data_IF_916933974005
#
_entry.id   IF_916933974005
#
_cell.length_a   1.000
_cell.length_b   1.000
_cell.length_c   1.000
_cell.angle_alpha   90.00
_cell.angle_beta   90.00
_cell.angle_gamma   90.00
#
_symmetry.space_group_name_H-M   'P 1'
#
loop_
_entity.id
_entity.type
_entity.pdbx_description
1 polymer ?
#
# COMPACT_ATOMS: atom_id res chain seq x y z
N UNK A 1 -7.75 -40.78 -20.55
CA UNK A 1 -7.43 -40.91 -19.46
C UNK A 1 -6.87 -39.77 -18.89
N UNK A 2 -6.95 -39.21 -17.63
CA UNK A 2 -6.38 -38.26 -16.81
C UNK A 2 -5.66 -38.27 -15.18
N UNK A 3 -4.48 -37.81 -15.43
CA UNK A 3 -3.94 -37.82 -14.06
C UNK A 3 -2.17 -36.96 -14.51
N UNK A 4 -1.35 -36.32 -13.57
CA UNK A 4 -1.50 -35.14 -12.92
C UNK A 4 -0.70 -34.30 -13.16
N UNK A 5 -1.04 -33.14 -12.63
CA UNK A 5 -0.10 -31.86 -12.53
C UNK A 5 0.91 -31.88 -11.45
N UNK A 6 2.51 -32.14 -11.37
CA UNK A 6 3.04 -32.11 -10.04
C UNK A 6 3.35 -30.68 -9.97
N UNK A 7 3.20 -30.36 -8.25
CA UNK A 7 3.11 -28.94 -7.34
C UNK A 7 5.21 -29.23 -7.66
N UNK A 8 5.56 -28.48 -7.70
CA UNK A 8 7.32 -28.24 -7.01
C UNK A 8 6.97 -26.72 -6.30
N UNK A 9 7.70 -27.77 -4.84
CA UNK A 9 7.45 -26.85 -3.69
C UNK A 9 8.01 -25.25 -3.39
N UNK A 10 7.93 -24.53 -2.61
CA UNK A 10 8.27 -23.64 -1.95
C UNK A 10 9.41 -24.47 -0.79
N UNK A 11 11.03 -23.81 -0.80
CA UNK A 11 12.32 -24.49 -0.03
C UNK A 11 12.35 -23.22 0.55
N UNK A 12 12.25 -22.95 1.88
CA UNK A 12 13.11 -22.20 3.07
C UNK A 12 13.94 -22.86 3.11
N UNK A 13 15.34 -22.18 3.39
CA UNK A 13 16.39 -22.50 4.37
C UNK A 13 16.85 -21.25 4.82
N UNK A 14 17.13 -21.05 6.30
CA UNK A 14 17.59 -20.06 6.99
C UNK A 14 19.18 -20.44 7.29
N UNK A 15 20.11 -19.52 7.08
CA UNK A 15 21.24 -19.99 7.72
C UNK A 15 21.55 -18.31 8.22
N UNK A 16 22.04 -18.59 9.93
CA UNK A 16 22.05 -17.14 10.72
C UNK A 16 23.71 -17.00 10.60
N UNK A 17 23.94 -15.81 10.57
CA UNK A 17 25.52 -15.25 11.25
C UNK A 17 25.59 -14.07 11.61
N UNK A 18 25.74 -13.47 13.17
CA UNK A 18 25.86 -12.97 14.32
C UNK A 18 27.17 -12.66 14.54
N UNK A 19 27.77 -11.33 13.87
CA UNK A 19 28.65 -10.72 14.36
C UNK A 19 28.57 -9.12 15.19
N UNK A 20 29.46 -8.93 15.85
CA UNK A 20 29.10 -7.66 16.94
C UNK A 20 29.80 -6.99 17.26
N UNK A 21 29.92 -5.96 17.94
CA UNK A 21 30.41 -4.75 18.37
C UNK A 21 30.93 -3.57 17.34
N UNK A 22 31.14 -2.36 17.47
CA UNK A 22 30.70 -1.28 18.97
C UNK A 22 31.07 0.46 18.57
N UNK A 23 30.32 1.39 19.41
CA UNK A 23 30.84 2.80 19.43
C UNK A 23 29.74 3.37 18.66
N UNK A 24 29.23 4.83 19.09
CA UNK A 24 29.38 5.60 20.19
C UNK A 24 28.47 6.81 19.69
N UNK A 25 27.62 7.04 20.49
CA UNK A 25 27.63 8.59 21.10
C UNK A 25 28.04 9.86 20.00
N UNK A 26 27.57 10.64 19.65
CA UNK A 26 26.63 11.84 20.60
C UNK A 26 25.64 12.72 20.04
N UNK A 27 24.92 12.85 20.58
CA UNK A 27 23.65 14.03 20.44
C UNK A 27 24.76 15.61 20.90
N UNK A 28 24.17 16.32 19.68
CA UNK A 28 24.32 18.06 20.07
C UNK A 28 22.95 18.72 19.58
N UNK A 29 22.34 19.13 20.25
CA UNK A 29 21.46 20.36 20.36
C UNK A 29 21.63 21.56 19.94
N UNK A 30 21.06 22.64 19.49
CA UNK A 30 20.98 24.01 19.25
C UNK A 30 19.78 24.63 19.71
N UNK A 31 19.47 24.91 20.87
CA UNK A 31 18.12 25.84 21.20
C UNK A 31 18.13 27.37 20.80
N UNK A 32 17.42 27.91 20.83
CA UNK A 32 16.86 29.53 20.01
C UNK A 32 15.12 29.49 20.48
N UNK A 33 15.02 29.84 21.66
CA UNK A 33 15.51 31.46 22.48
C UNK A 33 14.03 32.45 21.86
N UNK A 34 13.16 32.70 22.65
CA UNK A 34 12.55 33.76 22.40
C UNK A 34 11.28 33.94 23.29
N UNK A 35 11.65 34.77 23.94
CA UNK A 35 10.89 35.08 25.18
C UNK A 35 9.98 36.24 25.13
N UNK A 36 8.79 36.36 25.87
CA UNK A 36 8.45 38.25 25.72
C UNK A 36 6.84 38.00 25.31
N UNK A 37 5.57 38.91 25.48
CA UNK A 37 4.69 38.91 26.76
C UNK A 37 4.25 38.72 27.19
N UNK A 38 3.29 38.75 28.40
CA UNK A 38 1.54 38.68 28.81
C UNK A 38 0.76 39.55 28.40
N UNK A 39 -0.46 39.98 28.14
CA UNK A 39 -0.91 40.64 28.74
C UNK A 39 -2.52 40.48 28.69
N UNK A 40 -3.10 40.52 30.29
CA UNK A 40 -4.06 39.91 30.87
C UNK A 40 -5.58 40.50 30.17
N UNK A 41 -6.57 40.31 30.62
CA UNK A 41 -8.18 40.63 31.00
C UNK A 41 -8.71 39.59 31.54
N UNK A 42 -9.20 40.14 32.82
CA UNK A 42 -10.06 39.39 33.75
C UNK A 42 -11.36 39.05 33.09
N UNK A 43 -12.01 37.93 33.60
CA UNK A 43 -13.66 37.63 33.08
C UNK A 43 -13.94 37.11 34.14
N UNK A 44 -14.90 37.70 34.82
CA UNK A 44 -16.06 36.94 36.00
C UNK A 44 -16.24 35.86 35.98
N UNK A 45 -16.59 35.74 37.28
CA UNK A 45 -17.09 34.44 37.99
C UNK A 45 -18.59 34.30 37.87
N UNK A 46 -19.29 33.28 37.38
CA UNK A 46 -20.57 32.36 37.45
C UNK A 46 -20.27 31.35 38.25
N UNK A 47 -20.55 30.81 39.36
CA UNK A 47 -20.75 29.07 39.83
C UNK A 47 -22.04 28.15 38.76
N UNK A 48 -21.36 27.62 38.53
CA UNK A 48 -22.00 26.38 37.96
C UNK A 48 -22.04 25.01 38.61
N UNK A 49 -22.43 24.25 39.22
CA UNK A 49 -23.09 23.11 39.90
C UNK A 49 -22.35 22.50 39.13
N UNK A 50 -20.46 21.55 39.84
CA UNK A 50 -20.31 20.92 38.80
C UNK A 50 -21.36 19.15 39.51
N UNK A 51 -21.95 18.87 38.30
CA UNK A 51 -22.48 17.32 38.24
C UNK A 51 -21.41 16.11 37.84
N UNK A 52 -21.17 15.68 39.65
CA UNK A 52 -20.41 14.81 39.63
C UNK A 52 -19.86 13.66 38.33
N UNK A 53 -19.14 13.36 37.66
CA UNK A 53 -18.59 12.35 36.38
C UNK A 53 -19.05 11.09 36.83
N UNK A 54 -19.98 10.36 36.60
CA UNK A 54 -20.24 8.65 37.03
C UNK A 54 -18.81 8.08 36.69
N UNK A 55 -18.61 7.44 37.93
CA UNK A 55 -17.36 6.36 37.36
C UNK A 55 -16.97 5.75 36.47
N UNK A 56 -16.31 6.07 35.89
CA UNK A 56 -15.79 5.22 34.48
C UNK A 56 -15.29 3.82 35.24
N UNK A 57 -15.84 2.53 34.76
CA UNK A 57 -14.82 1.09 35.22
C UNK A 57 -14.10 0.83 34.78
N UNK A 58 -12.70 1.14 35.69
CA UNK A 58 -11.50 0.85 35.33
C UNK A 58 -10.96 -0.42 34.92
N UNK A 59 -10.84 -0.53 33.65
CA UNK A 59 -10.22 -2.00 33.28
C UNK A 59 -8.74 -2.33 33.55
N UNK A 60 -8.43 -2.67 34.67
CA UNK A 60 -7.07 -3.23 35.07
C UNK A 60 -6.61 -4.41 34.24
N UNK A 61 -5.37 -4.46 33.77
CA UNK A 61 -4.68 -5.28 32.97
C UNK A 61 -3.21 -5.73 34.23
N UNK A 62 -3.41 -7.15 34.94
CA UNK A 62 -2.31 -7.37 35.64
C UNK A 62 -1.31 -7.91 34.54
N UNK A 63 -0.46 -8.00 35.03
CA UNK A 63 1.07 -8.10 34.36
C UNK A 63 2.14 -9.04 35.08
N UNK A 64 2.62 -9.66 34.92
CA UNK A 64 3.61 -10.24 35.66
C UNK A 64 5.05 -10.06 34.77
N UNK A 65 5.84 -9.90 36.03
CA UNK A 65 7.55 -9.73 35.47
C UNK A 65 7.94 -10.49 35.17
N UNK A 66 8.75 -10.38 33.98
CA UNK A 66 9.82 -11.69 33.51
C UNK A 66 11.52 -12.07 33.65
N UNK A 67 11.30 -10.98 34.75
CA UNK A 67 13.14 -10.83 35.15
C UNK A 67 12.89 -9.55 36.31
N UNK A 68 13.43 -9.44 36.90
CA UNK A 68 13.97 -8.05 38.04
C UNK A 68 14.25 -7.03 37.49
N UNK A 69 12.72 -6.48 37.50
CA UNK A 69 12.54 -5.50 36.30
C UNK A 69 12.09 -3.83 38.01
N UNK A 70 12.82 -2.71 37.04
CA UNK A 70 13.12 -1.31 37.47
C UNK A 70 12.14 -0.46 37.38
N UNK A 71 11.18 -0.46 38.41
CA UNK A 71 10.00 0.50 38.35
C UNK A 71 10.97 1.99 38.64
N UNK A 72 10.74 2.75 37.62
CA UNK A 72 10.75 4.06 37.56
C UNK A 72 9.80 5.40 37.56
N UNK A 73 10.82 6.20 38.11
CA UNK A 73 10.03 7.54 38.33
C UNK A 73 8.85 8.02 36.94
N UNK A 74 9.57 7.79 35.91
CA UNK A 74 9.14 8.40 34.72
C UNK A 74 9.10 6.81 33.13
N UNK A 75 8.18 7.18 32.43
CA UNK A 75 8.21 6.18 31.05
C UNK A 75 8.88 5.84 30.50
N UNK A 76 10.60 6.38 30.64
CA UNK A 76 12.07 6.13 30.21
C UNK A 76 13.05 5.62 30.68
N UNK A 77 13.95 4.82 30.18
CA UNK A 77 14.92 4.47 30.97
C UNK A 77 16.16 5.44 32.18
N UNK A 78 15.45 6.94 31.19
CA UNK A 78 16.55 8.12 31.64
C UNK A 78 16.01 8.70 33.10
N UNK A 79 14.74 8.02 33.51
CA UNK A 79 14.20 8.45 34.85
C UNK A 79 14.88 7.52 36.12
N UNK A 80 14.76 8.34 37.06
CA UNK A 80 15.47 7.83 38.34
C UNK A 80 14.51 6.50 38.83
N UNK A 81 14.91 5.01 39.39
CA UNK A 81 14.70 3.87 39.71
C UNK A 81 14.58 3.91 40.99
N UNK A 82 13.14 4.01 41.40
CA UNK A 82 12.26 4.09 42.40
C UNK A 82 12.34 2.82 42.79
N UNK A 83 12.45 1.57 42.66
CA UNK A 83 12.24 0.35 43.20
C UNK A 83 12.43 -1.11 42.16
N UNK A 84 13.05 -1.96 42.44
CA UNK A 84 13.34 -2.94 41.68
C UNK A 84 12.21 -4.12 42.24
N UNK A 85 11.16 -4.45 41.08
CA UNK A 85 10.14 -6.05 41.19
C UNK A 85 10.92 -6.95 41.07
N UNK A 86 10.97 -7.57 41.76
CA UNK A 86 11.55 -8.97 41.70
C UNK A 86 10.60 -9.62 40.47
N UNK A 87 11.43 -10.84 40.36
CA UNK A 87 10.94 -11.69 38.55
C UNK A 87 10.00 -12.09 39.10
N UNK A 88 9.05 -12.86 38.04
CA UNK A 88 7.28 -13.44 38.86
C UNK A 88 6.25 -12.94 40.00
N UNK A 89 6.91 -11.23 39.81
CA UNK A 89 5.62 -10.66 40.80
C UNK A 89 4.97 -9.93 39.38
N UNK A 90 3.31 -10.48 39.86
CA UNK A 90 2.24 -9.94 39.19
C UNK A 90 1.68 -8.14 39.90
N UNK A 91 1.48 -7.27 39.06
CA UNK A 91 1.25 -5.77 38.82
C UNK A 91 0.08 -5.26 38.42
N UNK A 92 -0.24 -4.66 39.38
CA UNK A 92 -1.93 -3.74 37.96
C UNK A 92 -1.66 -2.57 37.33
N UNK A 93 -1.89 -2.58 36.29
CA UNK A 93 -1.46 -1.55 34.73
C UNK A 93 -2.42 -0.84 35.25
N UNK A 94 -2.20 0.28 35.69
CA UNK A 94 -2.99 1.46 36.08
C UNK A 94 -3.32 2.31 34.84
N UNK A 95 -1.98 2.50 33.80
CA UNK A 95 -2.04 3.49 32.74
C UNK A 95 -0.91 2.83 31.71
N UNK A 96 -0.67 2.83 30.55
CA UNK A 96 -0.26 2.63 29.25
C UNK A 96 0.59 4.22 28.71
N UNK A 97 1.95 4.13 28.75
CA UNK A 97 2.37 5.23 27.55
C UNK A 97 2.54 4.49 26.31
N UNK A 98 2.20 5.59 25.35
CA UNK A 98 2.62 5.11 24.15
C UNK A 98 4.22 4.14 23.36
N UNK A 99 5.06 4.87 24.50
CA UNK A 99 6.59 3.78 24.28
C UNK A 99 6.57 2.89 24.38
N UNK A 100 5.22 2.16 25.40
CA UNK A 100 5.80 0.92 25.25
C UNK A 100 6.21 0.81 27.07
N UNK A 101 5.64 1.65 27.97
CA UNK A 101 5.65 1.96 29.53
C UNK A 101 4.54 1.42 30.15
N UNK A 102 4.50 0.88 31.36
CA UNK A 102 3.04 0.80 32.02
C UNK A 102 3.13 1.42 33.39
N UNK A 103 2.14 2.10 33.48
CA UNK A 103 2.38 2.69 35.10
C UNK A 103 1.51 2.08 36.11
N UNK A 104 2.23 1.05 37.57
CA UNK A 104 2.01 0.36 38.31
C UNK A 104 1.87 0.56 39.56
N UNK A 105 1.87 0.15 40.92
CA UNK A 105 2.16 0.09 42.03
C UNK A 105 2.32 -1.05 42.56
N UNK A 106 3.50 -0.76 43.39
CA UNK A 106 4.22 -1.90 43.84
C UNK A 106 4.87 -1.98 44.96
N UNK A 107 4.89 -2.23 46.43
CA UNK A 107 5.49 -2.21 47.73
C UNK A 107 5.31 -0.95 48.29
N UNK A 108 4.20 0.17 48.11
CA UNK A 108 3.64 1.45 48.48
C UNK A 108 4.66 2.69 47.47
N UNK A 109 4.91 1.94 46.05
CA UNK A 109 6.08 2.63 44.90
C UNK A 109 4.96 3.08 43.93
N UNK A 110 4.71 4.04 43.24
CA UNK A 110 4.21 4.45 42.02
C UNK A 110 5.22 4.38 41.22
N UNK A 111 5.49 3.95 40.13
CA UNK A 111 6.31 4.22 38.85
C UNK A 111 5.92 3.65 37.58
N UNK A 112 6.93 3.66 36.36
CA UNK A 112 6.80 2.72 35.33
C UNK A 112 7.72 1.68 34.64
N UNK A 113 7.02 0.82 34.44
CA UNK A 113 7.78 -0.10 34.55
C UNK A 113 7.99 -0.48 32.94
N UNK A 114 8.88 -1.20 32.41
CA UNK A 114 8.96 -1.36 30.43
C UNK A 114 8.11 -2.48 30.61
N UNK A 115 7.13 -2.30 29.46
CA UNK A 115 6.05 -3.71 28.99
C UNK A 115 6.85 -4.86 28.48
N UNK A 116 8.19 -4.60 28.11
CA UNK A 116 9.20 -5.59 27.06
C UNK A 116 9.32 -6.89 28.04
N UNK A 117 9.02 -6.66 29.70
CA UNK A 117 10.19 -7.59 30.57
C UNK A 117 8.52 -7.99 31.62
N UNK A 118 7.13 -7.87 30.72
CA UNK A 118 5.77 -8.13 31.62
C UNK A 118 5.59 -9.21 30.58
N UNK A 119 4.87 -10.21 30.98
CA UNK A 119 3.81 -11.28 30.75
C UNK A 119 2.20 -10.58 30.98
N UNK A 120 1.32 -10.53 30.14
CA UNK A 120 -0.07 -10.42 30.58
C UNK A 120 -0.24 -11.47 31.37
N UNK A 121 -0.54 -11.45 32.95
CA UNK A 121 -1.06 -12.30 33.59
C UNK A 121 -2.47 -12.98 32.87
N UNK A 122 -2.65 -14.38 32.92
CA UNK A 122 -3.69 -14.69 32.12
C UNK A 122 -4.79 -14.12 32.86
N UNK A 123 -5.79 -13.16 32.51
CA UNK A 123 -6.93 -13.17 32.97
C UNK A 123 -7.86 -14.26 32.98
N UNK A 124 -8.19 -14.63 34.33
CA UNK A 124 -9.47 -15.50 34.31
C UNK A 124 -10.69 -14.77 34.54
N UNK A 125 -10.91 -13.72 33.34
CA UNK A 125 -12.08 -13.41 33.08
C UNK A 125 -12.80 -14.29 33.09
N UNK A 126 -14.28 -14.19 33.45
CA UNK A 126 -15.17 -15.04 33.22
C UNK A 126 -15.29 -15.39 31.49
N UNK A 127 -15.13 -16.54 31.23
CA UNK A 127 -15.95 -16.53 29.76
C UNK A 127 -16.55 -16.04 29.37
N UNK A 128 -16.97 -15.34 28.87
CA UNK A 128 -18.41 -14.74 28.76
C UNK A 128 -18.85 -15.46 27.73
N UNK A 129 -19.94 -15.84 27.43
CA UNK A 129 -20.46 -16.94 26.40
C UNK A 129 -20.76 -16.36 25.43
N UNK A 130 -19.58 -17.18 24.07
CA UNK A 130 -20.48 -16.64 22.47
C UNK A 130 -21.66 -16.44 22.74
N UNK A 131 -22.04 -15.40 22.50
CA UNK A 131 -23.33 -14.83 22.37
C UNK A 131 -24.11 -16.27 21.38
N UNK A 132 -25.02 -17.22 21.86
CA UNK A 132 -26.05 -17.42 20.99
C UNK A 132 -26.75 -16.75 19.84
N UNK A 133 -26.49 -16.71 18.35
CA UNK A 133 -27.14 -15.93 17.46
C UNK A 133 -26.09 -15.15 16.85
N UNK A 134 -25.58 -15.86 15.68
CA UNK A 134 -25.00 -15.08 14.48
C UNK A 134 -25.95 -15.31 13.47
N UNK A 135 -25.83 -13.41 12.82
CA UNK A 135 -26.89 -13.37 11.78
C UNK A 135 -25.82 -13.28 10.50
N UNK A 136 -26.14 -14.04 9.75
CA UNK A 136 -25.68 -13.77 8.08
C UNK A 136 -25.53 -12.55 7.69
N UNK A 137 -24.36 -11.86 7.19
CA UNK A 137 -24.20 -10.59 6.73
C UNK A 137 -23.81 -10.39 5.41
N UNK A 138 -24.11 -9.98 4.84
CA UNK A 138 -23.00 -9.69 3.30
C UNK A 138 -22.66 -8.05 3.38
N UNK A 139 -21.60 -7.59 4.10
CA UNK A 139 -21.00 -6.42 4.26
C UNK A 139 -20.11 -6.14 4.20
N UNK A 140 -19.35 -4.96 3.90
CA UNK A 140 -18.27 -4.72 4.22
C UNK A 140 -18.08 -3.82 5.49
N UNK A 141 -16.34 -4.03 5.95
CA UNK A 141 -16.11 -2.90 6.99
C UNK A 141 -14.99 -2.56 7.10
N UNK A 142 -15.28 -1.17 7.39
CA UNK A 142 -13.68 -0.11 7.20
C UNK A 142 -13.44 0.44 8.87
N UNK A 143 -11.82 -0.36 8.63
CA UNK A 143 -11.05 -0.14 9.84
C UNK A 143 -11.21 1.23 10.33
N UNK A 144 -11.52 1.96 11.69
CA UNK A 144 -11.55 3.61 11.81
C UNK A 144 -10.33 3.81 12.59
N UNK A 145 -9.36 2.66 12.97
CA UNK A 145 -8.36 2.32 13.60
C UNK A 145 -7.88 1.09 13.52
N UNK A 146 -5.92 0.66 13.86
CA UNK A 146 -5.86 -0.38 14.20
C UNK A 146 -6.80 -1.63 15.02
N UNK A 147 -7.38 -2.63 14.89
CA UNK A 147 -8.34 -2.95 15.69
C UNK A 147 -7.60 -5.39 15.32
N UNK A 148 -7.23 -5.39 16.33
CA UNK A 148 -7.15 -7.05 16.20
C UNK A 148 -8.42 -8.07 15.68
N UNK A 149 -7.81 -8.63 14.84
CA UNK A 149 -8.88 -9.75 14.40
C UNK A 149 -8.56 -11.01 15.82
N UNK A 150 -9.86 -11.36 16.11
CA UNK A 150 -9.98 -12.55 17.04
C UNK A 150 -10.71 -13.49 16.83
N UNK A 151 -10.16 -14.50 17.33
CA UNK A 151 -10.65 -15.81 17.22
C UNK A 151 -12.39 -16.23 17.50
N UNK A 152 -12.78 -15.07 18.58
CA UNK A 152 -14.08 -15.06 18.77
C UNK A 152 -14.44 -13.47 18.63
N UNK A 153 -15.97 -13.33 19.28
CA UNK A 153 -16.83 -11.85 19.35
C UNK A 153 -16.51 -11.65 20.80
N UNK A 154 -15.29 -11.02 21.12
CA UNK A 154 -15.00 -10.79 22.69
C UNK A 154 -13.79 -10.59 22.63
N UNK A 155 -13.47 -9.75 23.77
CA UNK A 155 -12.10 -9.12 23.58
C UNK A 155 -10.74 -10.48 24.72
N UNK A 156 -12.07 -11.42 25.41
CA UNK A 156 -11.31 -12.77 25.72
C UNK A 156 -11.06 -13.42 24.67
N UNK A 157 -11.03 -13.41 23.84
CA UNK A 157 -10.24 -14.45 22.74
C UNK A 157 -9.14 -13.97 22.09
N UNK A 158 -8.25 -14.78 21.79
CA UNK A 158 -6.95 -14.34 21.48
C UNK A 158 -6.82 -14.12 19.95
N UNK A 159 -5.97 -12.93 19.72
CA UNK A 159 -5.71 -11.88 18.22
C UNK A 159 -5.18 -13.01 17.42
N UNK A 160 -5.83 -13.38 15.95
CA UNK A 160 -4.65 -13.90 14.87
C UNK A 160 -4.12 -13.12 13.86
N UNK A 161 -4.58 -11.52 14.23
CA UNK A 161 -3.56 -11.12 13.52
C UNK A 161 -4.27 -9.43 13.85
N UNK A 162 -4.04 -8.19 13.21
CA UNK A 162 -4.61 -7.01 13.19
C UNK A 162 -5.43 -6.68 11.74
N UNK A 163 -6.05 -6.02 11.87
CA UNK A 163 -6.77 -5.22 10.73
C UNK A 163 -6.64 -3.83 10.75
N UNK A 164 -5.12 -3.42 9.78
CA UNK A 164 -5.13 -2.20 10.06
C UNK A 164 -6.12 -0.85 9.89
N UNK A 165 -5.93 0.19 10.57
CA UNK A 165 -6.80 1.84 10.14
C UNK A 165 -7.30 1.87 8.15
N UNK A 166 -7.82 2.22 7.83
CA UNK A 166 -8.40 2.18 6.54
C UNK A 166 -8.23 0.92 5.87
N UNK A 167 -8.01 -0.09 6.30
CA UNK A 167 -8.28 -1.20 6.05
C UNK A 167 -9.85 -1.79 5.88
N UNK A 168 -10.24 -2.64 5.07
CA UNK A 168 -11.43 -2.99 4.61
C UNK A 168 -11.45 -4.29 4.57
N UNK A 169 -12.42 -4.72 4.99
CA UNK A 169 -12.72 -6.64 5.36
C UNK A 169 -14.17 -6.81 4.69
N UNK A 170 -14.18 -8.13 4.28
CA UNK A 170 -15.58 -8.69 4.23
C UNK A 170 -16.44 -9.06 5.48
N UNK A 171 -17.09 -8.65 6.00
CA UNK A 171 -17.90 -9.39 7.24
C UNK A 171 -19.15 -10.48 6.95
N UNK A 172 -19.06 -11.29 6.95
CA UNK A 172 -20.09 -13.00 6.79
C UNK A 172 -20.94 -13.13 8.17
N UNK A 173 -20.56 -12.55 9.17
CA UNK A 173 -21.47 -12.55 9.66
C UNK A 173 -21.48 -11.74 11.47
N UNK A 174 -22.66 -11.53 11.78
CA UNK A 174 -22.56 -10.59 12.82
C UNK A 174 -23.23 -10.99 13.92
N UNK A 175 -22.28 -11.07 15.31
CA UNK A 175 -22.77 -11.43 16.31
C UNK A 175 -23.61 -10.40 17.33
N UNK A 176 -24.55 -10.93 17.99
CA UNK A 176 -25.81 -10.13 18.67
C UNK A 176 -25.19 -8.56 19.81
N UNK A 177 -23.55 -9.51 19.80
CA UNK A 177 -23.13 -8.16 20.48
C UNK A 177 -22.12 -7.30 20.25
N UNK A 178 -22.32 -6.68 18.14
CA UNK A 178 -21.47 -6.25 17.71
C UNK A 178 -20.65 -6.40 17.26
N UNK A 179 -19.96 -7.82 16.92
CA UNK A 179 -19.28 -8.07 16.03
C UNK A 179 -19.33 -8.80 14.99
N UNK A 180 -18.25 -8.58 14.21
CA UNK A 180 -18.39 -8.58 12.63
C UNK A 180 -17.61 -9.96 12.60
N UNK A 181 -17.68 -11.11 12.02
CA UNK A 181 -16.90 -11.95 11.65
C UNK A 181 -16.49 -11.83 10.37
N UNK A 182 -15.13 -11.56 10.22
CA UNK A 182 -14.36 -11.01 8.45
C UNK A 182 -13.12 -12.17 8.41
N UNK A 183 -12.64 -11.57 7.00
CA UNK A 183 -11.69 -12.36 6.35
C UNK A 183 -11.00 -11.03 5.68
N UNK A 184 -9.64 -11.38 6.38
CA UNK A 184 -8.26 -10.16 5.68
C UNK A 184 -7.13 -11.15 5.09
N UNK A 185 -6.59 -10.83 4.06
CA UNK A 185 -5.06 -11.21 3.96
C UNK A 185 -4.83 -12.82 4.30
N UNK A 186 -6.11 -13.63 4.34
CA UNK A 186 -6.00 -14.89 4.58
C UNK A 186 -6.26 -15.42 6.11
N UNK A 187 -7.04 -14.63 6.55
CA UNK A 187 -6.75 -14.47 8.44
C UNK A 187 -8.82 -14.57 8.71
N UNK A 188 -9.42 -14.88 9.41
CA UNK A 188 -10.62 -15.19 9.31
C UNK A 188 -10.62 -14.93 11.06
N UNK A 189 -11.38 -13.75 11.24
CA UNK A 189 -11.88 -14.00 13.11
C UNK A 189 -12.83 -12.49 12.77
N UNK A 190 -13.07 -12.40 14.26
CA UNK A 190 -14.28 -11.06 14.84
C UNK A 190 -13.30 -9.52 14.93
N UNK A 191 -14.03 -8.92 14.68
CA UNK A 191 -13.69 -7.63 15.15
C UNK A 191 -14.85 -6.36 15.19
N UNK A 192 -14.71 -5.67 16.53
CA UNK A 192 -15.42 -5.20 16.69
C UNK A 192 -16.31 -4.04 16.39
N UNK A 193 -17.44 -3.80 16.14
CA UNK A 193 -18.33 -2.30 15.23
C UNK A 193 -17.98 -1.14 15.69
N UNK A 194 -17.28 -0.80 17.08
CA UNK A 194 -16.33 0.28 17.76
C UNK A 194 -15.32 0.83 16.67
N UNK A 195 -14.07 -0.01 15.96
CA UNK A 195 -13.54 0.06 15.65
C UNK A 195 -13.86 0.14 13.94
N UNK A 196 -14.66 -0.38 13.45
CA UNK A 196 -15.26 -0.68 11.78
C UNK A 196 -16.68 -0.16 11.88
N UNK A 197 -16.59 1.18 10.69
CA UNK A 197 -17.70 1.28 9.46
C UNK A 197 -18.15 0.31 9.09
N UNK A 198 -19.31 0.29 9.13
CA UNK A 198 -19.80 -0.76 7.84
C UNK A 198 -20.08 0.31 6.85
N UNK A 199 -20.16 -0.82 5.42
CA UNK A 199 -20.47 -0.11 3.63
C UNK A 199 -21.38 -1.15 3.20
N UNK A 200 -22.47 -0.82 2.69
CA UNK A 200 -22.77 -1.63 1.55
C UNK A 200 -23.29 -1.25 0.02
N UNK A 201 -22.89 0.06 -0.05
CA UNK A 201 -22.64 0.85 -1.38
C UNK A 201 -21.10 1.45 -1.33
N UNK A 202 -20.70 0.93 -2.10
CA UNK A 202 -19.01 1.12 -2.64
C UNK A 202 -17.71 1.25 -1.43
N UNK A 203 -17.59 -0.19 -1.19
CA UNK A 203 -16.40 -0.46 -0.09
C UNK A 203 -15.20 -0.52 -1.12
N UNK A 204 -13.99 -0.26 -0.36
CA UNK A 204 -12.80 -0.95 -0.69
C UNK A 204 -12.98 -2.30 -0.43
N UNK A 205 -12.10 -3.05 -2.11
CA UNK A 205 -12.11 -4.23 -2.07
C UNK A 205 -10.68 -4.86 -2.21
N UNK A 206 -10.85 -5.95 -1.03
CA UNK A 206 -9.36 -6.66 -0.88
C UNK A 206 -8.93 -7.40 -2.09
N UNK A 207 -8.29 -6.38 -3.01
CA UNK A 207 -8.43 -7.30 -4.44
C UNK A 207 -7.25 -8.59 -4.40
N UNK A 208 -6.77 -8.63 -3.33
CA UNK A 208 -5.60 -9.62 -2.93
C UNK A 208 -4.09 -9.19 -3.26
N UNK A 209 -3.22 -9.89 -3.86
CA UNK A 209 -1.70 -9.14 -3.80
C UNK A 209 -1.90 -8.64 -5.10
N UNK A 210 -0.79 -8.10 -5.51
CA UNK A 210 -0.64 -6.87 -6.76
C UNK A 210 -0.95 -8.00 -7.78
N UNK A 211 -1.79 -7.85 -8.65
CA UNK A 211 -2.01 -8.57 -9.90
C UNK A 211 -1.64 -7.72 -11.09
N UNK A 212 -0.64 -8.01 -12.02
CA UNK A 212 0.10 -7.42 -13.04
C UNK A 212 -2.06 -7.45 -14.17
N UNK A 213 -1.97 -8.91 -14.10
CA UNK A 213 -2.59 -9.58 -15.11
C UNK A 213 -4.51 -8.55 -15.53
N UNK A 214 -3.98 -7.78 -16.26
CA UNK A 214 -4.85 -6.98 -16.99
C UNK A 214 -5.71 -8.32 -18.28
N UNK A 215 -5.13 -9.41 -17.93
CA UNK A 215 -5.44 -10.71 -18.59
C UNK A 215 -6.78 -10.79 -18.49
N UNK A 216 -8.20 -11.21 -19.07
CA UNK A 216 -9.98 -11.01 -18.92
C UNK A 216 -10.70 -10.17 -18.71
N UNK A 217 -10.05 -9.22 -18.37
CA UNK A 217 -10.91 -7.97 -18.29
C UNK A 217 -11.06 -7.44 -19.85
N UNK A 218 -12.25 -7.51 -20.47
CA UNK A 218 -12.72 -6.71 -21.96
C UNK A 218 -13.69 -5.27 -21.71
N UNK A 219 -14.13 -4.84 -20.53
CA UNK A 219 -14.93 -3.69 -20.05
C UNK A 219 -13.97 -2.51 -20.16
N UNK A 220 -13.47 -1.71 -21.29
CA UNK A 220 -12.41 -1.00 -21.15
C UNK A 220 -13.07 0.37 -21.21
N UNK A 221 -12.56 1.54 -20.57
CA UNK A 221 -13.04 2.93 -20.37
C UNK A 221 -11.57 3.77 -20.71
N UNK A 222 -11.76 5.04 -20.62
CA UNK A 222 -10.77 5.95 -20.78
C UNK A 222 -11.12 7.06 -19.68
N UNK A 223 -10.30 7.84 -19.04
CA UNK A 223 -10.45 8.99 -18.61
C UNK A 223 -10.42 10.39 -19.46
N UNK A 224 -11.60 10.98 -18.89
CA UNK A 224 -12.26 12.43 -19.63
C UNK A 224 -11.68 13.45 -19.20
N UNK A 225 -11.08 13.54 -18.49
CA UNK A 225 -10.01 14.78 -17.51
C UNK A 225 -8.49 14.19 -16.85
N UNK A 226 -8.02 15.48 -16.74
CA UNK A 226 -6.30 15.14 -16.22
C UNK A 226 -6.63 15.08 -14.63
N UNK A 227 -5.96 14.40 -14.20
CA UNK A 227 -5.96 14.66 -12.83
C UNK A 227 -7.34 13.56 -12.26
N UNK A 228 -7.91 12.55 -12.96
CA UNK A 228 -9.12 12.04 -11.97
C UNK A 228 -8.60 10.81 -11.70
N UNK A 229 -9.79 10.75 -10.45
CA UNK A 229 -8.80 9.97 -9.14
C UNK A 229 -9.67 9.06 -9.09
N UNK A 230 -8.47 7.92 -8.59
CA UNK A 230 -9.07 6.54 -8.02
C UNK A 230 -9.16 6.48 -6.53
N UNK A 231 -10.09 6.08 -6.13
CA UNK A 231 -10.33 5.99 -4.75
C UNK A 231 -10.53 4.48 -4.38
N UNK A 232 -9.91 4.36 -3.20
CA UNK A 232 -9.90 3.19 -2.45
C UNK A 232 -11.38 2.93 -1.88
N UNK A 233 -12.42 3.52 -1.60
CA UNK A 233 -13.96 3.33 -1.80
C UNK A 233 -14.57 4.32 -2.47
N UNK A 234 -15.85 4.47 -2.80
CA UNK A 234 -16.76 5.38 -3.25
C UNK A 234 -16.77 6.65 -2.43
N UNK A 235 -16.37 7.90 -2.34
CA UNK A 235 -15.90 9.11 -1.82
C UNK A 235 -14.80 8.60 -0.87
N UNK A 236 -14.19 7.62 -1.16
CA UNK A 236 -13.05 7.53 0.49
C UNK A 236 -12.10 8.25 0.06
N UNK A 237 -10.57 7.34 1.14
CA UNK A 237 -9.56 7.72 0.73
C UNK A 237 -8.76 7.84 -0.82
N UNK A 238 -8.61 8.95 -1.34
CA UNK A 238 -7.97 8.73 -2.74
C UNK A 238 -6.67 8.22 -2.42
N UNK A 239 -6.13 6.53 -3.57
CA UNK A 239 -4.87 6.41 -3.91
C UNK A 239 -3.81 7.00 -5.03
N UNK A 240 -4.92 7.56 -6.21
CA UNK A 240 -3.59 7.95 -7.05
C UNK A 240 -5.01 9.09 -7.59
N UNK A 241 -4.33 10.30 -7.94
CA UNK A 241 -5.14 11.98 -8.48
C UNK A 241 -5.02 12.29 -9.44
N UNK A 242 -3.78 11.77 -9.96
CA UNK A 242 -2.81 12.31 -11.37
C UNK A 242 -2.83 11.97 -12.56
N UNK A 243 -4.14 11.03 -12.34
CA UNK A 243 -4.22 9.95 -14.15
C UNK A 243 -4.88 11.21 -15.02
N UNK A 244 -3.73 11.18 -16.08
CA UNK A 244 -3.98 12.15 -17.14
C UNK A 244 -5.34 11.54 -17.71
N UNK A 245 -5.95 12.69 -18.81
CA UNK A 245 -7.25 12.67 -19.78
C UNK A 245 -6.49 11.49 -20.42
N UNK A 246 -7.38 10.52 -21.27
CA UNK A 246 -7.23 9.29 -22.07
C UNK A 246 -6.23 8.13 -21.70
N UNK A 247 -6.19 7.77 -20.26
CA UNK A 247 -5.47 6.79 -19.62
C UNK A 247 -6.18 5.87 -19.87
N UNK A 248 -6.46 4.62 -19.99
CA UNK A 248 -6.83 3.68 -20.20
C UNK A 248 -7.75 2.88 -18.88
N UNK A 249 -8.41 2.62 -18.45
CA UNK A 249 -9.28 1.74 -17.17
C UNK A 249 -10.12 0.59 -17.19
N UNK A 250 -10.22 -0.62 -17.04
CA UNK A 250 -10.84 -1.78 -16.93
C UNK A 250 -11.92 -1.89 -15.73
N UNK A 251 -13.27 -1.41 -16.23
CA UNK A 251 -14.07 -2.03 -15.27
C UNK A 251 -14.39 -3.22 -15.12
N UNK A 252 -14.17 -3.41 -13.70
CA UNK A 252 -13.78 -5.16 -13.58
C UNK A 252 -15.59 -5.56 -12.45
N UNK A 253 -16.50 -5.50 -13.47
CA UNK A 253 -17.77 -6.56 -12.89
C UNK A 253 -17.85 -7.15 -11.74
N UNK A 254 -16.76 -7.89 -11.33
CA UNK A 254 -16.69 -9.27 -10.99
C UNK A 254 -16.30 -8.12 -9.45
N UNK A 255 -15.21 -7.55 -9.17
CA UNK A 255 -14.92 -6.67 -7.87
C UNK A 255 -16.04 -5.77 -7.55
N UNK A 256 -16.68 -4.74 -8.73
CA UNK A 256 -17.46 -4.26 -8.43
C UNK A 256 -18.74 -4.84 -7.93
N UNK A 257 -19.41 -6.16 -8.49
CA UNK A 257 -20.51 -6.39 -7.26
C UNK A 257 -19.98 -7.14 -6.04
N UNK A 258 -18.17 -7.29 -5.68
CA UNK A 258 -17.93 -7.66 -4.95
C UNK A 258 -17.99 -6.61 -3.50
N UNK A 259 -17.66 -5.39 -4.21
CA UNK A 259 -17.60 -4.00 -3.68
C UNK A 259 -19.03 -3.28 -3.13
N UNK A 260 -19.94 -4.01 -3.83
CA UNK A 260 -21.71 -3.20 -3.63
C UNK A 260 -21.58 -2.25 -4.47
N UNK A 261 -22.31 -3.00 -5.65
CA UNK A 261 -22.33 -1.85 -6.62
C UNK A 261 -23.02 -0.58 -6.67
N UNK A 262 -22.92 0.67 -6.97
CA UNK A 262 -23.09 2.51 -6.90
C UNK A 262 -23.16 3.03 -7.96
N UNK A 263 -24.68 3.41 -8.16
CA UNK A 263 -24.71 4.25 -9.36
C UNK A 263 -23.27 5.47 -9.33
N UNK A 264 -23.96 5.66 -10.59
CA UNK A 264 -22.76 6.28 -11.12
C UNK A 264 -21.01 6.24 -10.64
N UNK A 265 -20.64 4.69 -10.06
CA UNK A 265 -19.16 4.73 -9.73
C UNK A 265 -19.23 3.35 -10.47
N UNK A 266 -17.95 3.08 -11.01
CA UNK A 266 -17.29 2.39 -11.47
C UNK A 266 -16.38 1.62 -10.80
N UNK A 267 -15.77 -0.13 -10.58
CA UNK A 267 -15.24 -0.25 -10.07
C UNK A 267 -13.86 -0.76 -11.36
N UNK A 268 -12.92 0.04 -11.25
CA UNK A 268 -11.59 -0.14 -11.97
C UNK A 268 -10.43 -0.68 -11.84
N UNK A 269 -9.66 -1.49 -12.93
CA UNK A 269 -8.26 -1.67 -13.01
C UNK A 269 -7.42 -0.73 -13.72
N UNK A 270 -5.99 0.28 -13.72
CA UNK A 270 -5.45 0.40 -14.31
C UNK A 270 -4.38 -0.11 -14.26
N UNK A 271 -3.07 0.92 -14.86
CA UNK A 271 -1.63 0.09 -14.71
C UNK A 271 -1.21 -0.19 -13.52
N UNK A 272 -1.68 -1.01 -12.80
CA UNK A 272 -1.26 -1.69 -11.47
C UNK A 272 -2.04 -1.16 -10.42
N UNK A 273 -3.15 -0.73 -10.53
CA UNK A 273 -4.02 -0.25 -9.15
C UNK A 273 -5.34 -0.74 -9.81
N UNK A 274 -6.16 -0.82 -8.83
CA UNK A 274 -7.54 -1.15 -8.95
C UNK A 274 -8.25 -0.10 -7.50
N UNK A 275 -9.50 0.17 -7.95
CA UNK A 275 -10.40 0.88 -7.36
C UNK A 275 -11.51 1.48 -7.60
N UNK A 276 -12.04 2.91 -7.07
CA UNK A 276 -13.59 2.97 -7.31
C UNK A 276 -13.12 4.41 -8.17
N UNK A 277 -13.55 4.80 -9.35
CA UNK A 277 -14.15 5.73 -10.04
C UNK A 277 -15.30 6.48 -10.58
N UNK A 278 -15.66 7.88 -10.47
CA UNK A 278 -16.45 7.97 -10.57
C UNK A 278 -17.21 7.98 -12.38
N UNK A 279 -18.23 7.07 -12.92
CA UNK A 279 -18.48 7.16 -14.26
C UNK A 279 -18.72 7.81 -14.83
N UNK A 280 -18.85 9.31 -14.65
CA UNK A 280 -18.80 10.55 -14.91
C UNK A 280 -17.43 10.48 -15.61
N UNK A 281 -16.28 10.69 -14.95
CA UNK A 281 -15.56 10.75 -15.44
C UNK A 281 -14.51 9.90 -16.43
N UNK A 282 -15.50 8.54 -17.04
CA UNK A 282 -14.96 7.60 -17.74
C UNK A 282 -15.63 7.72 -19.44
N UNK A 283 -15.29 7.31 -19.62
CA UNK A 283 -15.75 7.31 -21.55
C UNK A 283 -15.84 6.30 -21.97
N UNK A 284 -16.37 5.92 -23.23
CA UNK A 284 -16.02 4.29 -24.06
C UNK A 284 -14.73 4.13 -25.46
N UNK A 285 -14.61 5.61 -25.54
CA UNK A 285 -13.54 6.27 -26.55
C UNK A 285 -12.57 6.98 -25.71
N UNK A 286 -11.32 6.81 -26.60
CA UNK A 286 -10.17 7.70 -26.74
C UNK A 286 -10.26 8.67 -27.69
N UNK A 287 -9.78 9.81 -27.77
CA UNK A 287 -8.98 10.63 -28.56
C UNK A 287 -7.47 11.68 -28.55
N UNK A 288 -7.08 10.26 -27.29
CA UNK A 288 -5.43 10.57 -27.39
C UNK A 288 -5.14 10.53 -29.13
N UNK A 289 -3.98 11.95 -29.10
CA UNK A 289 -3.51 12.03 -30.51
C UNK A 289 -2.31 10.64 -30.15
N UNK A 290 -1.75 10.53 -31.58
CA UNK A 290 -1.20 9.00 -31.78
C UNK A 290 -0.09 9.69 -32.64
N UNK A 291 0.63 10.96 -32.77
CA UNK A 291 1.47 11.94 -33.18
C UNK A 291 1.89 12.81 -32.38
N UNK A 292 2.97 13.15 -32.53
CA UNK A 292 3.48 14.58 -32.22
C UNK A 292 3.33 16.20 -32.81
N UNK A 293 1.96 15.54 -33.43
CA UNK A 293 1.89 17.21 -33.68
C UNK A 293 2.08 19.01 -33.39
N UNK A 294 2.27 18.49 -31.92
CA UNK A 294 2.86 20.10 -31.38
C UNK A 294 4.04 20.03 -31.48
N UNK A 295 5.27 19.62 -31.83
CA UNK A 295 6.19 19.06 -32.36
C UNK A 295 7.55 19.01 -30.77
N UNK A 296 6.74 18.48 -29.80
CA UNK A 296 7.63 18.53 -28.32
C UNK A 296 8.54 18.03 -28.52
N UNK A 297 9.96 18.33 -27.63
CA UNK A 297 11.07 17.70 -27.84
C UNK A 297 11.11 16.82 -26.56
N UNK A 298 12.37 16.00 -26.66
CA UNK A 298 12.46 15.27 -25.11
C UNK A 298 12.99 15.86 -24.57
N UNK A 299 13.80 16.77 -24.63
CA UNK A 299 14.40 17.76 -23.79
C UNK A 299 12.90 18.53 -22.79
N UNK A 300 11.66 19.01 -23.38
CA UNK A 300 11.27 19.49 -23.16
C UNK A 300 10.39 18.74 -22.51
N UNK A 301 10.04 17.44 -22.82
CA UNK A 301 9.15 16.30 -21.36
C UNK A 301 10.57 16.14 -20.54
N UNK A 302 11.61 15.94 -20.59
CA UNK A 302 12.45 16.08 -19.34
C UNK A 302 12.44 17.13 -18.17
N UNK A 303 11.92 18.47 -18.50
CA UNK A 303 11.98 19.52 -17.97
C UNK A 303 10.62 19.26 -17.04
N UNK A 304 9.67 18.34 -17.24
CA UNK A 304 8.37 18.63 -17.19
C UNK A 304 8.92 17.43 -15.09
N UNK A 305 8.29 17.38 -14.19
CA UNK A 305 7.94 16.99 -12.85
C UNK A 305 7.70 15.47 -13.36
N UNK A 306 9.05 14.45 -12.96
CA UNK A 306 8.81 13.05 -13.52
C UNK A 306 7.40 12.28 -12.69
N UNK A 307 6.59 11.49 -13.34
CA UNK A 307 5.00 11.22 -13.03
C UNK A 307 3.80 12.46 -13.11
N UNK A 308 4.27 13.65 -13.53
CA UNK A 308 3.35 14.80 -13.88
C UNK A 308 3.36 15.26 -15.17
N UNK A 309 3.78 14.58 -16.22
CA UNK A 309 4.06 15.23 -17.69
C UNK A 309 2.80 15.48 -18.13
N UNK A 310 2.59 16.46 -18.62
CA UNK A 310 1.13 17.46 -19.20
C UNK A 310 0.65 16.24 -20.16
N UNK A 311 -0.56 16.49 -20.15
CA UNK A 311 -1.37 15.09 -21.11
C UNK A 311 -1.17 15.75 -22.54
N UNK A 312 -0.64 16.80 -23.03
CA UNK A 312 -0.60 17.97 -24.46
C UNK A 312 0.82 17.06 -24.59
N UNK A 313 1.95 16.94 -23.73
CA UNK A 313 2.99 15.83 -24.39
C UNK A 313 2.91 14.14 -24.03
N UNK A 314 1.84 13.74 -23.61
CA UNK A 314 1.33 12.23 -23.77
C UNK A 314 0.66 12.12 -25.47
N UNK A 315 0.74 11.09 -25.73
CA UNK A 315 0.72 10.55 -27.12
C UNK A 315 -0.08 8.94 -26.94
N UNK A 316 -0.92 8.43 -27.62
CA UNK A 316 -1.14 7.32 -27.66
C UNK A 316 -0.48 6.01 -28.44
N UNK A 317 0.18 4.97 -28.08
CA UNK A 317 0.47 3.83 -29.23
C UNK A 317 0.07 4.17 -30.44
N UNK A 318 0.04 3.97 -31.47
CA UNK A 318 -1.13 3.70 -32.67
C UNK A 318 -1.78 2.57 -32.84
N UNK A 319 -0.27 1.68 -32.65
CA UNK A 319 -0.84 0.31 -32.91
C UNK A 319 -1.82 -0.43 -31.64
N UNK A 320 -1.31 0.22 -30.45
CA UNK A 320 -1.65 -0.96 -29.33
C UNK A 320 -3.64 -0.49 -29.11
N UNK A 321 -4.13 -1.20 -28.66
CA UNK A 321 -5.40 -1.52 -28.86
C UNK A 321 -5.93 -1.49 -27.69
N UNK A 322 -4.70 -0.61 -26.75
CA UNK A 322 -5.01 -0.43 -24.81
C UNK A 322 -4.65 1.05 -25.34
N UNK A 323 -4.13 1.71 -26.28
CA UNK A 323 -3.70 3.39 -26.29
C UNK A 323 -3.23 3.44 -24.98
N UNK A 324 -1.82 2.86 -25.11
CA UNK A 324 -1.26 3.25 -23.59
C UNK A 324 -0.36 4.50 -24.04
N UNK A 325 -0.50 5.41 -22.87
CA UNK A 325 0.48 6.67 -23.70
C UNK A 325 1.73 6.52 -23.36
N UNK A 326 2.39 7.23 -24.23
CA UNK A 326 3.90 7.68 -23.92
C UNK A 326 4.12 9.05 -24.14
N UNK A 327 5.47 9.58 -24.20
CA UNK A 327 5.83 10.71 -24.31
C UNK A 327 5.93 11.01 -26.09
N UNK A 328 4.79 12.19 -26.30
CA UNK A 328 4.51 12.47 -27.70
C UNK A 328 5.78 12.42 -28.23
N UNK A 329 7.09 12.76 -28.01
CA UNK A 329 8.53 12.78 -28.81
C UNK A 329 8.75 11.23 -29.39
N UNK A 330 8.26 10.23 -28.37
CA UNK A 330 9.04 9.09 -28.26
C UNK A 330 7.87 8.10 -29.71
N UNK A 331 6.96 8.68 -30.27
CA UNK A 331 6.20 7.90 -30.90
C UNK A 331 6.20 8.03 -32.10
N UNK A 332 6.95 8.87 -32.59
CA UNK A 332 7.49 8.45 -34.29
C UNK A 332 8.49 7.36 -34.46
N UNK A 333 9.42 7.39 -33.14
CA UNK A 333 10.57 5.92 -33.32
C UNK A 333 10.02 5.14 -32.56
N UNK A 334 9.32 4.83 -31.80
CA UNK A 334 8.49 3.80 -31.57
C UNK A 334 7.67 3.43 -32.65
N UNK A 335 7.13 3.86 -33.34
CA UNK A 335 6.01 3.49 -34.68
C UNK A 335 7.10 2.72 -35.18
N UNK A 336 8.30 3.28 -35.91
CA UNK A 336 9.52 3.13 -36.92
C UNK A 336 9.73 1.57 -36.31
N UNK A 337 10.17 1.38 -35.30
CA UNK A 337 11.14 0.13 -34.52
C UNK A 337 9.48 -0.84 -34.30
N UNK A 338 8.49 -0.51 -34.48
CA UNK A 338 7.48 -1.75 -34.47
C UNK A 338 7.13 -1.75 -35.71
N UNK A 339 7.07 -0.88 -37.05
CA UNK A 339 7.25 -1.54 -38.22
C UNK A 339 8.25 -2.29 -38.48
N UNK A 340 9.45 -2.49 -38.40
CA UNK A 340 10.36 -3.12 -38.07
C UNK A 340 10.36 -4.38 -37.72
N UNK A 341 9.48 -4.47 -36.05
CA UNK A 341 9.71 -5.84 -35.27
C UNK A 341 8.01 -6.81 -36.21
N UNK A 342 7.20 -5.76 -36.77
CA UNK A 342 5.97 -6.64 -37.48
C UNK A 342 6.35 -6.76 -38.57
N UNK A 343 7.79 -6.63 -39.32
CA UNK A 343 8.06 -6.73 -40.61
C UNK A 343 9.32 -8.37 -40.29
N UNK A 344 9.95 -8.09 -39.24
CA UNK A 344 10.38 -9.11 -38.67
C UNK A 344 9.34 -10.82 -38.57
N UNK A 345 8.69 -9.99 -37.53
CA UNK A 345 7.90 -11.46 -36.68
C UNK A 345 6.23 -11.57 -37.16
N UNK A 346 6.30 -10.91 -38.56
CA UNK A 346 4.63 -11.08 -38.64
C UNK A 346 3.60 -9.97 -38.06
N UNK A 347 3.58 -9.67 -36.84
CA UNK A 347 2.85 -9.19 -35.52
C UNK A 347 3.27 -7.32 -35.11
N UNK A 348 2.73 -6.69 -34.97
CA UNK A 348 3.08 -5.69 -34.31
C UNK A 348 3.62 -5.88 -32.83
N UNK A 349 4.33 -5.26 -32.01
CA UNK A 349 5.16 -5.39 -30.85
C UNK A 349 4.06 -4.61 -29.72
N UNK A 350 4.19 -5.84 -28.58
CA UNK A 350 3.32 -5.85 -27.58
C UNK A 350 3.47 -4.70 -26.40
N UNK A 351 2.24 -3.84 -26.27
CA UNK A 351 3.05 -2.99 -25.43
C UNK A 351 2.80 -3.60 -23.78
N UNK A 352 3.14 -3.38 -22.48
CA UNK A 352 2.33 -3.50 -21.46
C UNK A 352 1.99 -2.50 -20.29
N UNK A 353 3.70 -1.64 -20.25
CA UNK A 353 3.36 -0.77 -19.23
C UNK A 353 4.25 0.33 -20.02
N UNK A 354 4.09 1.51 -19.54
CA UNK A 354 4.74 3.10 -20.15
C UNK A 354 4.56 4.23 -19.25
N UNK A 355 3.97 5.31 -19.92
CA UNK A 355 3.86 6.76 -18.77
C UNK A 355 3.25 5.89 -17.41
N UNK A 356 3.79 6.61 -16.10
CA UNK A 356 3.58 6.03 -15.32
C UNK A 356 3.18 7.39 -14.17
N UNK A 357 2.00 7.64 -13.21
CA UNK A 357 1.99 9.02 -12.91
C UNK A 357 2.60 9.23 -11.46
N UNK A 358 2.84 10.41 -10.98
CA UNK A 358 4.02 10.45 -9.74
C UNK A 358 2.87 9.27 -8.46
N UNK A 359 1.92 9.49 -8.50
CA UNK A 359 1.13 8.90 -7.30
C UNK A 359 1.05 7.34 -7.59
N UNK A 360 1.19 6.95 -8.43
CA UNK A 360 1.25 5.56 -8.79
C UNK A 360 2.54 5.25 -8.51
N UNK A 361 3.28 5.65 -8.99
CA UNK A 361 4.65 5.08 -8.35
C UNK A 361 4.85 5.65 -6.77
N UNK A 362 4.10 6.34 -6.24
CA UNK A 362 4.18 6.20 -4.77
C UNK A 362 3.77 5.10 -4.27
N UNK A 363 2.18 4.84 -5.12
CA UNK A 363 1.39 3.38 -4.60
C UNK A 363 2.45 2.41 -5.10
N UNK A 364 3.11 1.56 -5.57
CA UNK A 364 4.05 0.41 -6.07
C UNK A 364 5.12 0.60 -5.22
N UNK A 365 6.06 2.03 -4.94
CA UNK A 365 6.96 2.17 -4.12
C UNK A 365 6.45 1.36 -2.60
N UNK A 366 5.21 1.55 -2.16
CA UNK A 366 4.92 1.31 -1.01
C UNK A 366 4.59 0.03 -0.89
N UNK A 367 4.00 -0.65 -1.84
CA UNK A 367 3.63 -1.98 -1.87
C UNK A 367 4.69 -3.03 -2.35
N UNK A 368 5.74 -2.68 -3.27
CA UNK A 368 6.74 -3.82 -3.53
C UNK A 368 7.57 -3.41 -2.75
N UNK A 369 8.40 -2.36 -2.16
CA UNK A 369 9.73 -1.92 -1.50
C UNK A 369 10.39 -1.66 -2.84
N UNK A 370 11.83 -0.92 -2.03
CA UNK A 370 12.60 -0.50 -3.20
C UNK A 370 13.52 -1.45 -3.71
N UNK A 371 13.16 -3.08 -3.67
CA UNK A 371 14.13 -3.37 -4.40
C UNK A 371 13.30 -4.21 -5.81
N UNK A 372 12.12 -3.76 -5.88
CA UNK A 372 11.16 -3.71 -7.04
C UNK A 372 10.67 -2.94 -7.87
N UNK A 373 10.31 -1.83 -6.38
CA UNK A 373 9.73 -0.37 -7.58
C UNK A 373 11.50 0.65 -7.56
N UNK A 374 11.44 1.29 -7.98
CA UNK A 374 12.17 2.67 -8.53
C UNK A 374 11.19 3.85 -7.57
N UNK A 375 12.24 4.60 -6.84
CA UNK A 375 12.06 5.58 -5.91
C UNK A 375 11.18 6.04 -6.38
N UNK A 376 9.99 6.86 -5.93
CA UNK A 376 8.67 7.56 -6.83
C UNK A 376 10.00 8.82 -7.23
N UNK A 377 9.65 9.38 -8.71
CA UNK A 377 10.10 10.48 -8.80
C UNK A 377 11.19 10.35 -9.66
N UNK A 378 11.68 8.95 -10.18
CA UNK A 378 13.10 8.88 -10.50
C UNK A 378 13.17 7.77 -11.82
N UNK A 379 11.75 6.66 -11.96
CA UNK A 379 11.61 5.82 -12.83
C UNK A 379 11.81 7.06 -14.62
N UNK A 380 12.33 6.31 -15.31
CA UNK A 380 11.99 6.72 -16.53
C UNK A 380 10.28 6.46 -17.23
N UNK A 381 9.32 5.47 -16.77
CA UNK A 381 8.08 5.97 -17.04
C UNK A 381 7.42 7.05 -16.70
N UNK A 382 8.18 7.57 -15.35
CA UNK A 382 7.11 8.69 -14.89
C UNK A 382 7.24 10.01 -15.98
N UNK A 383 8.42 10.24 -16.77
CA UNK A 383 8.38 11.07 -18.47
C UNK A 383 7.69 10.40 -19.51
N UNK A 384 7.16 9.17 -19.40
CA UNK A 384 6.96 8.10 -20.65
C UNK A 384 7.70 8.07 -21.81
N UNK A 385 8.96 7.98 -21.06
CA UNK A 385 10.42 7.58 -21.94
C UNK A 385 10.58 6.29 -21.80
N UNK A 386 9.84 5.75 -21.41
CA UNK A 386 9.97 4.09 -21.10
C UNK A 386 8.79 2.94 -21.49
N UNK A 387 8.39 2.25 -22.10
CA UNK A 387 8.15 1.07 -22.25
C UNK A 387 8.67 0.15 -21.25
N UNK A 388 7.62 -1.15 -21.13
CA UNK A 388 7.58 -2.28 -21.07
C UNK A 388 6.62 -3.37 -22.18
N UNK A 389 7.41 -4.04 -22.08
CA UNK A 389 7.42 -5.60 -23.20
C UNK A 389 6.30 -5.91 -22.35
N UNK A 390 5.69 -7.30 -22.40
CA UNK A 390 4.79 -8.51 -21.61
C UNK A 390 5.78 -9.24 -21.05
N UNK A 391 6.51 -9.57 -20.03
CA UNK A 391 7.11 -10.42 -18.98
C UNK A 391 6.71 -11.93 -19.62
N UNK A 392 6.58 -12.48 -21.34
CA UNK A 392 6.23 -13.76 -21.43
C UNK A 392 7.76 -14.18 -21.81
N UNK A 393 7.75 -15.21 -22.09
CA UNK A 393 9.00 -15.81 -22.18
C UNK A 393 9.88 -15.38 -23.84
N UNK A 394 8.79 -14.97 -24.59
CA UNK A 394 9.26 -14.87 -26.00
C UNK A 394 10.09 -13.83 -25.92
N UNK A 395 9.57 -12.90 -24.61
CA UNK A 395 10.23 -11.18 -24.59
C UNK A 395 11.17 -11.40 -23.24
N UNK A 396 11.49 -12.86 -22.57
CA UNK A 396 12.80 -12.71 -21.74
C UNK A 396 14.21 -12.67 -22.41
N UNK A 397 15.31 -12.72 -21.36
CA UNK A 397 16.73 -13.09 -22.10
C UNK A 397 16.84 -13.93 -23.12
N UNK A 398 15.93 -14.64 -22.73
CA UNK A 398 16.01 -16.11 -23.66
C UNK A 398 15.30 -15.83 -25.25
N UNK A 399 14.20 -15.27 -24.92
CA UNK A 399 13.29 -14.82 -25.89
C UNK A 399 13.61 -14.46 -27.21
N UNK A 400 13.12 -14.86 -28.07
CA UNK A 400 13.34 -14.52 -29.59
C UNK A 400 13.01 -12.76 -29.66
N UNK A 401 11.84 -12.10 -29.20
CA UNK A 401 11.73 -10.88 -28.88
C UNK A 401 12.48 -9.87 -28.23
N UNK A 402 13.03 -10.31 -27.14
CA UNK A 402 13.69 -9.30 -26.54
C UNK A 402 15.24 -9.43 -27.28
N UNK A 403 15.98 -10.39 -27.91
CA UNK A 403 16.95 -10.68 -28.38
C UNK A 403 17.25 -10.00 -30.09
N UNK A 404 16.44 -9.90 -30.83
CA UNK A 404 16.19 -8.95 -31.74
C UNK A 404 15.93 -7.30 -31.67
N UNK A 405 15.01 -6.95 -30.21
CA UNK A 405 14.48 -5.46 -30.02
C UNK A 405 16.15 -5.54 -29.22
N UNK A 406 17.14 -5.49 -28.63
CA UNK A 406 18.65 -5.37 -28.09
C UNK A 406 19.16 -5.37 -29.08
N UNK A 407 19.68 -6.21 -30.08
CA UNK A 407 20.30 -5.87 -31.08
C UNK A 407 19.63 -4.71 -32.20
N UNK A 408 18.54 -4.45 -32.24
CA UNK A 408 17.59 -3.56 -33.41
C UNK A 408 17.14 -2.10 -33.13
N UNK A 409 16.54 -2.15 -31.52
CA UNK A 409 15.76 -0.85 -31.15
C UNK A 409 16.63 0.09 -31.45
N UNK A 410 18.32 0.41 -30.93
CA UNK A 410 18.89 1.24 -30.69
C UNK A 410 18.80 2.43 -32.40
N UNK A 411 18.59 1.94 -33.48
CA UNK A 411 18.38 2.33 -34.55
C UNK A 411 17.09 2.95 -34.63
N UNK A 412 16.36 3.05 -33.79
CA UNK A 412 15.41 3.70 -33.65
C UNK A 412 15.00 4.14 -32.31
N UNK A 413 16.15 4.92 -32.38
CA UNK A 413 16.00 5.57 -30.70
C UNK A 413 15.71 5.24 -29.60
N UNK A 414 15.43 3.65 -29.05
CA UNK A 414 15.22 2.70 -28.05
C UNK A 414 16.99 2.02 -27.53
N UNK A 415 16.65 1.84 -26.68
CA UNK A 415 17.52 1.33 -25.65
C UNK A 415 17.83 -0.02 -24.69
N UNK A 416 17.41 -1.17 -24.72
CA UNK A 416 18.11 -1.66 -23.79
C UNK A 416 18.81 -1.32 -22.69
N UNK A 417 19.15 -1.16 -21.75
CA UNK A 417 20.36 -0.09 -20.72
C UNK A 417 21.47 -1.27 -20.64
N UNK A 418 22.61 -1.32 -20.44
CA UNK A 418 23.91 -1.93 -19.63
C UNK A 418 23.34 -2.59 -18.46
N UNK A 419 22.85 -1.62 -17.24
CA UNK A 419 22.19 -1.95 -16.00
C UNK A 419 20.88 -2.79 -15.91
N UNK A 420 20.43 -2.93 -16.88
CA UNK A 420 18.98 -4.00 -17.33
C UNK A 420 19.81 -5.67 -17.63
N UNK A 421 20.52 -5.90 -17.99
CA UNK A 421 21.01 -6.95 -18.66
C UNK A 421 21.23 -7.90 -16.99
N UNK A 422 21.01 -9.58 -18.09
CA UNK A 422 20.52 -10.73 -16.82
C UNK A 422 21.99 -10.63 -16.38
N UNK A 423 23.40 -10.41 -16.74
CA UNK A 423 24.74 -10.25 -16.01
C UNK A 423 25.11 -9.05 -15.74
N UNK A 424 25.91 -9.20 -14.78
CA UNK A 424 26.36 -7.52 -14.83
C UNK A 424 27.85 -7.72 -15.50
N UNK A 425 28.95 -6.92 -15.69
CA UNK A 425 30.06 -7.09 -16.31
C UNK A 425 30.96 -8.03 -15.45
N UNK A 426 30.59 -8.26 -14.53
CA UNK A 426 31.38 -9.25 -13.60
C UNK A 426 31.28 -10.92 -14.02
N UNK A 427 30.19 -10.87 -14.45
CA UNK A 427 29.34 -12.42 -14.53
C UNK A 427 28.52 -12.48 -13.71
N UNK A 428 28.36 -11.84 -12.41
CA UNK A 428 27.42 -12.15 -11.44
C UNK A 428 26.01 -11.80 -11.79
N UNK A 429 24.53 -12.59 -11.49
CA UNK A 429 23.55 -12.14 -11.44
C UNK A 429 22.92 -10.91 -11.45
N UNK A 430 22.44 -9.71 -12.08
CA UNK A 430 21.97 -9.11 -11.97
C UNK A 430 20.62 -8.89 -10.98
N UNK A 431 20.74 -8.95 -9.57
CA UNK A 431 19.14 -8.75 -9.54
C UNK A 431 18.00 -7.41 -9.79
N UNK A 432 18.75 -6.56 -10.63
CA UNK A 432 17.72 -5.42 -11.42
C UNK A 432 17.37 -6.22 -13.48
N UNK A 433 17.62 -6.91 -13.50
CA UNK A 433 17.76 -7.94 -14.67
C UNK A 433 15.97 -7.19 -15.23
N UNK A 434 15.75 -6.49 -15.86
CA UNK A 434 14.54 -6.21 -16.72
C UNK A 434 14.47 -6.42 -18.38
N UNK A 435 14.75 -7.27 -18.67
CA UNK A 435 14.60 -8.14 -20.43
C UNK A 435 13.22 -7.68 -20.84
N UNK A 436 12.16 -6.79 -20.34
CA UNK A 436 11.15 -6.26 -20.68
C UNK A 436 11.56 -5.03 -20.85
N UNK A 437 12.09 -4.41 -20.31
CA UNK A 437 12.30 -2.45 -20.41
C UNK A 437 13.20 -2.30 -21.29
N UNK A 438 12.47 -0.97 -22.21
CA UNK A 438 13.83 -0.16 -23.28
C UNK A 438 13.27 1.29 -22.67
N UNK A 439 14.39 1.96 -23.15
CA UNK A 439 13.90 3.64 -22.79
C UNK A 439 14.66 4.47 -24.34
N UNK A 440 13.79 5.30 -24.24
CA UNK A 440 13.49 6.18 -25.25
C UNK A 440 14.51 7.59 -25.08
N UNK A 441 15.83 7.45 -26.26
CA UNK A 441 16.96 7.76 -25.96
C UNK A 441 16.90 9.92 -27.06
N UNK A 442 16.31 9.09 -27.86
CA UNK A 442 15.53 10.45 -28.84
C UNK A 442 17.22 11.13 -29.52
N UNK A 443 17.91 10.08 -30.02
CA UNK A 443 19.22 10.75 -30.40
C UNK A 443 18.60 10.70 -31.86
#
# INVERSE_FOLDING_TARGET
MPVPRTRVLRALSAGALAVALAGGATAATAAAGFTAPASGVPALSTPHLAAAPAAAKKVVTKVTTTANLNLRAGSSTKHKVVRTIPKGKTVNVSATASNGWYKVSYAGKTGWISNKYTTVAASTAPKQPAPKGTSTVKLWVTASANVNIRKGSSTGHASVGTLPKNSVAKATERAANGWYKISYKNKTGWVSNKYVKTCSKGCQVDTGDYTTNRAGLSDRYFTKANGTDLYAAVGGTRRVGDIPKNSIVYRDLKWEKEGGQVAGWYFVRTQGLNGWMKASDLKRSSNAGTTNSKGYTRAQVLRQSNGKVSSSMLAAVPWDKEKTLIAAPAVKDLTRLNTAFKKQFGKNLDIDLAYRTLDTQKYLYAELGSYIAAKPGTSNHGWGLAIDVPETYDYSFRGKYYKWLKANSHKYNWTHRKNLEEYRSDGSKNPYAEAWHFEYTGK
#
